data_IF_057335253379
#
_entry.id   IF_057335253379
#
_cell.length_a   1.000
_cell.length_b   1.000
_cell.length_c   1.000
_cell.angle_alpha   90.00
_cell.angle_beta   90.00
_cell.angle_gamma   90.00
#
_symmetry.space_group_name_H-M   'P 1'
#
loop_
_entity.id
_entity.type
_entity.pdbx_description
1 polymer ?
#
# COMPACT_ATOMS: atom_id res chain seq x y z
N UNK A 1 -23.24 13.40 7.46
CA UNK A 1 -22.47 13.90 6.74
C UNK A 1 -21.27 12.87 6.37
N UNK A 2 -20.92 13.12 5.22
CA UNK A 2 -20.32 12.43 3.92
C UNK A 2 -19.36 12.03 4.06
N UNK A 3 -18.40 11.15 3.27
CA UNK A 3 -17.05 10.86 2.52
C UNK A 3 -16.13 10.19 3.14
N UNK A 4 -15.73 8.51 2.42
CA UNK A 4 -15.16 8.25 1.84
C UNK A 4 -13.42 7.79 2.82
N UNK A 5 -13.68 6.60 2.22
CA UNK A 5 -12.81 5.48 1.91
C UNK A 5 -11.52 5.89 1.24
N UNK A 6 -10.68 4.87 1.85
CA UNK A 6 -9.25 4.78 1.68
C UNK A 6 -8.74 3.17 1.75
N UNK A 7 -9.17 2.39 0.81
CA UNK A 7 -8.41 1.58 0.47
C UNK A 7 -7.60 0.82 1.22
N UNK A 8 -7.64 -0.67 1.29
CA UNK A 8 -6.63 -1.61 0.67
C UNK A 8 -5.72 -2.07 1.64
N UNK A 9 -5.93 -2.63 2.84
CA UNK A 9 -5.43 -3.48 3.29
C UNK A 9 -6.40 -4.22 4.34
N UNK A 10 -7.45 -5.66 3.48
CA UNK A 10 -7.08 -6.63 4.24
C UNK A 10 -7.66 -7.70 2.94
N UNK A 11 -6.91 -8.31 2.68
CA UNK A 11 -7.20 -9.49 2.07
C UNK A 11 -7.50 -10.46 2.88
N UNK A 12 -8.91 -10.73 3.93
CA UNK A 12 -9.04 -11.38 4.75
C UNK A 12 -9.17 -12.93 3.79
N UNK A 13 -8.30 -13.80 4.68
CA UNK A 13 -8.02 -15.39 4.82
C UNK A 13 -9.36 -16.20 4.56
N UNK A 14 -9.68 -16.85 3.35
CA UNK A 14 -11.39 -17.73 3.21
C UNK A 14 -10.79 -18.95 4.02
N UNK A 15 -11.24 -18.97 5.25
CA UNK A 15 -11.31 -20.05 6.10
C UNK A 15 -12.37 -21.40 5.67
N UNK A 16 -11.97 -22.41 5.31
CA UNK A 16 -12.66 -23.45 5.49
C UNK A 16 -13.90 -23.40 6.59
N UNK A 17 -14.72 -23.48 6.04
CA UNK A 17 -16.31 -24.28 7.24
C UNK A 17 -17.11 -25.25 6.14
N UNK A 18 -16.64 -26.17 6.66
CA UNK A 18 -17.65 -27.35 7.01
C UNK A 18 -18.31 -27.97 5.70
N UNK A 19 -17.95 -29.26 5.07
CA UNK A 19 -19.16 -30.29 4.80
C UNK A 19 -19.89 -30.26 5.73
N UNK A 20 -21.58 -30.26 5.36
CA UNK A 20 -23.00 -30.58 6.08
C UNK A 20 -23.94 -31.68 4.84
N UNK A 21 -23.19 -32.54 4.17
CA UNK A 21 -23.71 -33.74 4.30
C UNK A 21 -25.73 -33.58 4.75
N UNK A 22 -26.25 -33.42 3.71
CA UNK A 22 -27.89 -33.27 3.60
C UNK A 22 -28.54 -33.24 2.81
N UNK A 23 -29.77 -33.27 2.23
CA UNK A 23 -30.20 -33.10 0.73
C UNK A 23 -30.61 -31.90 1.26
N UNK A 24 -30.38 -30.84 0.60
CA UNK A 24 -30.59 -29.38 0.47
C UNK A 24 -31.17 -29.79 -1.42
N UNK A 25 -32.51 -29.14 -1.91
CA UNK A 25 -33.18 -29.04 -3.14
C UNK A 25 -31.82 -27.73 -2.63
N UNK A 26 -31.72 -27.72 -4.51
CA UNK A 26 -30.83 -26.31 -4.83
C UNK A 26 -31.91 -25.24 -4.82
N UNK A 27 -31.62 -24.00 -4.28
CA UNK A 27 -32.44 -22.95 -4.29
C UNK A 27 -32.90 -22.24 -5.47
N UNK A 28 -33.78 -21.60 -6.33
CA UNK A 28 -34.28 -21.30 -7.76
C UNK A 28 -33.17 -20.10 -7.86
N UNK A 29 -32.45 -19.51 -7.11
CA UNK A 29 -31.21 -19.13 -7.21
C UNK A 29 -30.42 -19.50 -7.87
N UNK A 30 -29.40 -20.14 -7.42
CA UNK A 30 -28.54 -21.25 -7.78
C UNK A 30 -28.82 -21.94 -9.17
N UNK A 31 -30.44 -22.73 -9.00
CA UNK A 31 -30.46 -22.88 -10.81
C UNK A 31 -30.28 -22.03 -11.64
N UNK A 32 -31.03 -20.78 -11.40
CA UNK A 32 -30.83 -19.94 -12.71
C UNK A 32 -29.67 -19.59 -12.69
N UNK A 33 -28.65 -18.91 -11.76
CA UNK A 33 -27.17 -19.02 -11.76
C UNK A 33 -26.39 -19.55 -13.05
N UNK A 34 -26.89 -21.19 -12.48
CA UNK A 34 -26.52 -22.24 -13.09
C UNK A 34 -26.58 -22.53 -14.38
N UNK A 35 -28.12 -22.14 -14.65
CA UNK A 35 -28.73 -22.36 -16.21
C UNK A 35 -27.98 -21.00 -16.85
N UNK A 36 -27.82 -19.57 -16.38
CA UNK A 36 -27.00 -18.68 -16.64
C UNK A 36 -25.54 -18.80 -17.14
N UNK A 37 -24.94 -19.66 -16.43
CA UNK A 37 -23.59 -19.95 -16.29
C UNK A 37 -22.85 -20.71 -17.58
N UNK A 38 -24.26 -21.85 -17.45
CA UNK A 38 -24.20 -22.64 -18.86
C UNK A 38 -24.49 -22.07 -20.35
N UNK A 39 -25.62 -21.32 -20.43
CA UNK A 39 -25.79 -20.40 -21.35
C UNK A 39 -25.02 -18.96 -21.68
N UNK A 40 -23.99 -19.21 -21.10
CA UNK A 40 -22.69 -17.97 -21.20
C UNK A 40 -21.71 -19.17 -21.67
N UNK A 41 -21.37 -19.97 -21.23
CA UNK A 41 -20.67 -20.82 -21.81
C UNK A 41 -21.29 -21.56 -23.32
N UNK A 42 -22.40 -21.53 -23.20
CA UNK A 42 -22.71 -21.88 -24.88
C UNK A 42 -22.38 -21.20 -26.29
N UNK A 43 -23.15 -20.00 -25.03
CA UNK A 43 -22.89 -18.55 -26.58
C UNK A 43 -21.17 -18.72 -26.87
N UNK A 44 -20.77 -18.73 -25.94
CA UNK A 44 -18.92 -18.65 -26.06
C UNK A 44 -18.32 -19.83 -26.80
N UNK A 45 -19.10 -20.80 -26.69
CA UNK A 45 -18.52 -22.00 -27.21
C UNK A 45 -19.40 -22.15 -28.73
N UNK A 46 -20.58 -21.58 -28.83
CA UNK A 46 -20.65 -21.19 -30.48
C UNK A 46 -20.29 -20.45 -31.30
N UNK A 47 -19.42 -19.45 -30.20
CA UNK A 47 -18.77 -18.09 -30.99
C UNK A 47 -17.57 -18.99 -31.29
N UNK A 48 -16.64 -19.76 -30.61
CA UNK A 48 -15.48 -20.39 -30.99
C UNK A 48 -16.07 -21.59 -32.18
N UNK A 49 -16.99 -22.32 -32.00
CA UNK A 49 -17.48 -22.95 -33.45
C UNK A 49 -17.47 -22.17 -35.16
N UNK A 50 -18.00 -21.14 -34.57
CA UNK A 50 -18.44 -20.49 -36.43
C UNK A 50 -16.67 -19.81 -36.51
N UNK A 51 -15.79 -19.82 -35.64
CA UNK A 51 -14.75 -19.51 -36.32
C UNK A 51 -13.63 -20.44 -36.90
N UNK A 52 -13.94 -21.87 -37.36
CA UNK A 52 -13.35 -22.51 -38.29
C UNK A 52 -13.71 -22.61 -39.49
N UNK A 53 -14.19 -21.54 -40.46
CA UNK A 53 -14.11 -21.82 -41.61
C UNK A 53 -13.19 -20.42 -42.07
N UNK A 54 -12.57 -21.22 -43.27
CA UNK A 54 -11.05 -20.36 -43.45
C UNK A 54 -11.30 -19.08 -44.35
N UNK A 55 -12.23 -18.99 -45.08
CA UNK A 55 -13.18 -18.01 -45.98
C UNK A 55 -14.02 -16.72 -45.32
N UNK A 56 -13.87 -16.89 -44.07
CA UNK A 56 -15.23 -15.97 -43.76
C UNK A 56 -14.70 -14.43 -43.22
N UNK A 57 -13.46 -14.24 -43.08
CA UNK A 57 -12.60 -13.29 -42.61
C UNK A 57 -12.68 -11.92 -43.87
N UNK A 58 -13.23 -12.20 -45.03
CA UNK A 58 -13.02 -11.11 -45.90
C UNK A 58 -13.95 -10.46 -46.43
N UNK A 59 -15.12 -10.78 -45.76
CA UNK A 59 -16.42 -10.41 -46.63
C UNK A 59 -17.39 -9.87 -45.34
N UNK A 60 -17.10 -10.25 -43.86
CA UNK A 60 -18.11 -10.07 -42.59
C UNK A 60 -17.30 -8.36 -42.34
N UNK A 61 -18.72 -7.74 -42.17
CA UNK A 61 -18.54 -6.52 -41.60
C UNK A 61 -17.44 -5.92 -40.35
N UNK A 62 -17.63 -7.18 -39.39
CA UNK A 62 -16.85 -7.13 -38.21
C UNK A 62 -15.57 -7.39 -38.48
N UNK A 63 -15.12 -7.64 -39.89
CA UNK A 63 -13.27 -7.53 -39.94
C UNK A 63 -13.07 -6.45 -40.41
N UNK A 64 -14.18 -5.99 -41.42
CA UNK A 64 -13.92 -4.22 -41.81
C UNK A 64 -13.84 -3.42 -40.73
N UNK A 65 -14.29 -3.64 -39.92
CA UNK A 65 -14.99 -2.65 -38.41
C UNK A 65 -13.36 -3.18 -37.87
N UNK A 66 -12.96 -4.41 -37.82
CA UNK A 66 -11.74 -4.41 -36.48
C UNK A 66 -10.51 -3.69 -37.61
N UNK A 67 -10.28 -4.22 -38.79
CA UNK A 67 -9.07 -3.69 -39.21
C UNK A 67 -8.91 -2.08 -39.82
N UNK A 68 -10.59 -1.45 -39.94
CA UNK A 68 -10.53 0.04 -39.84
C UNK A 68 -10.29 0.96 -38.33
N UNK A 69 -10.75 -0.08 -37.11
CA UNK A 69 -10.22 0.02 -35.90
C UNK A 69 -8.57 0.15 -35.38
N UNK A 70 -7.91 -1.35 -35.96
CA UNK A 70 -6.77 -1.31 -35.96
C UNK A 70 -5.96 -0.05 -36.51
N UNK A 71 -6.48 0.52 -38.09
CA UNK A 71 -5.66 1.58 -38.63
C UNK A 71 -5.86 2.43 -37.88
N UNK A 72 -6.98 3.42 -37.35
CA UNK A 72 -7.19 4.19 -36.53
C UNK A 72 -6.81 4.38 -35.43
N UNK A 73 -6.53 3.51 -34.63
CA UNK A 73 -5.31 3.18 -33.57
C UNK A 73 -4.05 3.43 -34.17
N UNK A 74 -3.34 2.45 -34.80
CA UNK A 74 -1.95 3.00 -35.49
C UNK A 74 -1.86 4.29 -35.57
N UNK A 75 -3.24 4.96 -36.53
CA UNK A 75 -2.95 6.34 -36.66
C UNK A 75 -2.62 7.09 -35.81
N UNK A 76 -3.55 7.35 -35.09
CA UNK A 76 -3.66 7.58 -33.68
C UNK A 76 -2.16 7.52 -32.77
N UNK A 77 -1.58 6.37 -32.82
CA UNK A 77 -0.08 5.95 -32.01
C UNK A 77 0.89 6.75 -32.86
N UNK A 78 1.25 6.88 -34.16
CA UNK A 78 1.94 7.20 -34.90
C UNK A 78 1.63 9.04 -34.92
N UNK A 79 0.46 9.30 -34.68
CA UNK A 79 0.21 11.07 -34.40
C UNK A 79 0.95 11.30 -33.22
N UNK A 80 0.89 10.17 -32.12
CA UNK A 80 1.82 10.70 -30.97
C UNK A 80 3.05 10.52 -30.79
N UNK A 81 3.54 9.32 -31.43
CA UNK A 81 4.94 9.59 -31.91
C UNK A 81 5.39 10.55 -32.68
N UNK A 82 4.91 10.74 -33.78
CA UNK A 82 5.52 12.47 -34.61
C UNK A 82 5.39 13.84 -33.93
N UNK A 83 4.08 13.31 -32.55
CA UNK A 83 4.25 14.93 -32.25
C UNK A 83 5.35 14.99 -30.65
N UNK A 84 5.80 14.08 -30.40
CA UNK A 84 7.14 13.63 -29.79
C UNK A 84 7.94 14.09 -30.36
N UNK A 85 8.30 13.52 -31.42
CA UNK A 85 9.47 13.58 -32.33
C UNK A 85 9.73 15.48 -32.73
N UNK A 86 8.24 16.10 -32.72
CA UNK A 86 8.04 17.38 -33.41
C UNK A 86 8.82 18.32 -31.94
N UNK A 87 8.19 17.61 -30.47
CA UNK A 87 8.84 18.27 -29.66
C UNK A 87 10.36 18.09 -29.17
N UNK A 88 11.23 17.22 -29.47
CA UNK A 88 12.14 16.38 -28.89
C UNK A 88 13.31 17.36 -30.45
N UNK A 89 12.70 17.92 -31.79
CA UNK A 89 13.21 18.34 -32.89
C UNK A 89 13.44 20.00 -32.88
N UNK A 90 12.79 20.24 -31.47
CA UNK A 90 12.82 21.72 -31.61
C UNK A 90 11.89 22.18 -32.00
N UNK A 91 11.09 21.82 -33.08
CA UNK A 91 10.08 22.41 -34.07
C UNK A 91 9.17 23.15 -33.58
N UNK A 92 8.35 22.43 -32.53
CA UNK A 92 7.49 23.52 -31.68
C UNK A 92 7.89 24.22 -30.88
N UNK A 93 9.16 24.53 -30.60
CA UNK A 93 9.79 25.58 -29.98
C UNK A 93 10.52 26.83 -30.63
N UNK A 94 10.18 26.38 -32.14
CA UNK A 94 11.27 27.47 -33.15
C UNK A 94 9.51 28.55 -33.53
N UNK A 95 8.48 28.24 -32.98
CA UNK A 95 7.61 29.16 -33.14
C UNK A 95 7.69 30.66 -32.14
N UNK A 96 7.69 31.66 -33.30
CA UNK A 96 7.68 32.88 -32.90
C UNK A 96 6.98 33.15 -31.59
N UNK A 97 5.92 32.39 -30.99
CA UNK A 97 4.71 32.98 -29.94
C UNK A 97 5.78 32.34 -28.62
N UNK A 98 6.47 31.21 -28.90
CA UNK A 98 6.64 30.05 -27.67
C UNK A 98 8.51 30.34 -27.68
N UNK A 99 8.55 30.33 -28.54
CA UNK A 99 10.22 31.55 -28.67
C UNK A 99 10.02 32.80 -27.65
N UNK A 100 9.10 32.89 -27.55
CA UNK A 100 9.08 34.88 -26.95
C UNK A 100 8.97 34.15 -25.31
N UNK A 101 8.44 32.98 -24.90
CA UNK A 101 8.51 32.54 -23.24
C UNK A 101 9.44 31.42 -23.23
N UNK A 102 10.38 31.16 -24.08
CA UNK A 102 12.03 30.51 -23.23
C UNK A 102 12.09 30.60 -22.06
N UNK A 103 12.27 32.03 -21.90
CA UNK A 103 12.69 32.39 -20.39
C UNK A 103 12.13 31.64 -19.37
N UNK A 104 10.39 31.64 -19.40
CA UNK A 104 9.96 31.26 -18.20
C UNK A 104 9.89 29.19 -18.42
N UNK A 105 10.01 28.84 -19.81
CA UNK A 105 10.17 27.84 -19.61
C UNK A 105 11.24 27.06 -19.47
N UNK A 106 12.51 28.20 -19.24
CA UNK A 106 13.89 27.70 -18.72
C UNK A 106 13.64 27.48 -17.44
N UNK A 107 12.64 28.48 -16.76
CA UNK A 107 12.60 28.33 -14.95
C UNK A 107 12.08 27.58 -14.97
N UNK A 108 11.13 26.75 -15.69
CA UNK A 108 10.30 25.45 -15.16
C UNK A 108 11.00 24.36 -15.39
N UNK A 109 11.78 24.90 -16.23
CA UNK A 109 12.88 23.59 -16.73
C UNK A 109 13.86 23.51 -15.14
N UNK A 110 14.44 24.52 -14.87
CA UNK A 110 15.19 24.23 -13.78
C UNK A 110 14.60 24.22 -12.34
N UNK A 111 13.36 24.87 -12.47
CA UNK A 111 12.32 24.51 -10.68
C UNK A 111 12.18 22.79 -10.77
N UNK A 112 12.23 21.66 -12.09
CA UNK A 112 11.80 20.58 -11.97
C UNK A 112 12.97 19.50 -11.99
N UNK A 113 14.51 20.66 -12.28
CA UNK A 113 15.24 19.79 -11.75
C UNK A 113 15.68 20.06 -10.27
N UNK A 114 15.60 21.17 -9.71
CA UNK A 114 15.95 21.35 -8.15
C UNK A 114 14.53 20.56 -7.22
N UNK A 115 13.30 20.57 -8.07
CA UNK A 115 12.40 19.81 -7.13
C UNK A 115 12.67 18.09 -7.21
N UNK A 116 13.45 17.73 -8.62
CA UNK A 116 13.89 15.95 -8.42
C UNK A 116 15.03 16.06 -7.57
N UNK A 117 16.22 17.09 -7.42
CA UNK A 117 16.92 17.41 -6.32
C UNK A 117 16.77 17.36 -5.59
N UNK A 118 16.18 17.44 -4.57
CA UNK A 118 15.38 17.50 -3.41
C UNK A 118 15.11 15.85 -2.87
N UNK A 119 13.95 15.33 -4.21
CA UNK A 119 13.73 14.24 -4.05
C UNK A 119 14.97 12.97 -3.73
N UNK A 120 16.29 13.73 -4.50
CA UNK A 120 16.91 12.60 -3.75
C UNK A 120 17.45 12.16 -2.18
N UNK A 121 17.24 13.69 -1.76
CA UNK A 121 17.30 13.82 0.05
C UNK A 121 16.86 12.78 0.44
N UNK A 122 15.47 12.28 0.36
CA UNK A 122 14.24 11.62 1.33
C UNK A 122 14.68 10.96 1.29
N UNK A 123 14.66 9.97 0.47
CA UNK A 123 15.25 8.48 0.88
C UNK A 123 16.47 8.15 1.50
N UNK A 124 17.59 8.84 1.62
CA UNK A 124 18.54 8.87 3.20
C UNK A 124 18.31 9.26 4.43
N UNK A 125 17.26 10.31 4.24
CA UNK A 125 16.69 10.95 5.42
C UNK A 125 16.18 9.63 6.23
N UNK A 126 15.27 8.97 5.39
CA UNK A 126 13.96 8.57 5.34
C UNK A 126 14.65 7.37 6.13
N UNK A 127 15.22 6.10 5.53
CA UNK A 127 16.09 5.29 6.39
C UNK A 127 17.10 5.86 6.95
N UNK A 128 17.74 7.02 7.69
CA UNK A 128 18.34 7.18 8.80
C UNK A 128 17.48 7.86 9.88
N UNK A 129 15.74 8.29 9.84
CA UNK A 129 14.68 8.07 10.78
C UNK A 129 14.74 6.60 10.85
N UNK A 130 14.50 6.06 10.64
CA UNK A 130 14.18 4.42 10.78
C UNK A 130 15.27 3.39 11.71
N UNK A 131 16.12 3.93 11.11
CA UNK A 131 17.58 3.64 12.21
C UNK A 131 17.35 3.75 13.40
N UNK A 132 17.63 5.86 13.45
CA UNK A 132 16.91 6.21 14.79
C UNK A 132 15.96 6.24 15.56
N UNK A 133 14.96 5.67 14.85
CA UNK A 133 13.82 5.00 16.06
C UNK A 133 13.95 3.88 16.70
N UNK A 134 14.75 2.61 16.29
CA UNK A 134 14.81 1.02 16.19
C UNK A 134 15.92 1.21 17.10
N UNK A 135 16.95 2.63 16.94
CA UNK A 135 17.88 2.30 18.49
C UNK A 135 17.02 3.32 19.70
N UNK A 136 16.17 4.18 19.36
CA UNK A 136 15.55 4.47 20.57
C UNK A 136 14.65 3.38 20.97
N UNK A 137 14.09 2.72 20.53
CA UNK A 137 12.66 1.90 20.83
C UNK A 137 13.71 0.62 21.98
N UNK A 138 14.92 0.58 21.20
CA UNK A 138 15.60 -0.33 22.02
C UNK A 138 16.18 0.27 23.16
N UNK A 139 16.91 1.56 23.31
CA UNK A 139 17.67 2.47 24.12
C UNK A 139 15.99 2.54 25.33
N UNK A 140 15.30 2.05 24.80
CA UNK A 140 14.11 2.28 26.13
C UNK A 140 13.63 1.64 26.26
N UNK A 141 13.87 0.54 25.95
CA UNK A 141 13.73 -1.15 26.24
C UNK A 141 14.70 -1.39 27.50
N UNK A 142 15.74 -1.20 27.20
CA UNK A 142 16.69 -1.82 28.12
C UNK A 142 16.42 -0.96 29.25
N UNK A 143 16.33 0.84 29.48
CA UNK A 143 16.21 1.56 30.63
C UNK A 143 14.79 0.95 31.64
N UNK A 144 13.59 0.80 30.92
CA UNK A 144 12.86 -0.18 31.52
C UNK A 144 13.19 -1.01 32.29
N UNK A 145 13.88 -1.85 31.18
CA UNK A 145 14.59 -3.40 32.09
C UNK A 145 15.34 -3.04 33.45
N UNK A 146 16.66 -2.15 32.98
CA UNK A 146 17.83 -2.09 34.34
C UNK A 146 16.83 -1.51 35.58
N UNK A 147 15.99 -0.72 34.67
CA UNK A 147 14.85 0.32 36.35
C UNK A 147 13.90 -1.21 37.10
N UNK A 148 13.47 -2.01 36.27
CA UNK A 148 12.45 -3.00 36.56
C UNK A 148 13.67 -3.74 37.59
N UNK A 149 14.78 -3.78 37.17
CA UNK A 149 15.81 -5.24 38.61
C UNK A 149 16.14 -3.90 39.20
N UNK A 150 16.60 -2.50 39.25
CA UNK A 150 17.09 -2.12 40.46
C UNK A 150 15.56 -1.65 41.41
N UNK A 151 14.03 -1.29 40.81
CA UNK A 151 13.06 -1.34 41.47
C UNK A 151 12.92 -2.75 42.11
N UNK A 152 12.71 -3.85 41.75
CA UNK A 152 12.89 -5.03 42.28
C UNK A 152 14.12 -5.39 43.14
N UNK A 153 14.81 -4.78 43.03
CA UNK A 153 16.09 -5.10 44.51
C UNK A 153 15.35 -4.09 45.69
N UNK A 154 15.15 -2.79 45.35
CA UNK A 154 14.28 -2.07 46.30
C UNK A 154 13.23 -2.48 46.92
N UNK A 155 12.46 -3.10 46.55
CA UNK A 155 11.42 -4.20 47.20
C UNK A 155 11.75 -4.92 48.71
N UNK A 156 10.55 -4.38 49.42
CA UNK A 156 11.20 -4.76 50.91
C UNK A 156 11.41 -5.62 51.24
N UNK A 157 10.91 -7.00 50.38
CA UNK A 157 10.72 -8.21 50.58
C UNK A 157 12.24 -8.70 50.13
N UNK A 158 12.77 -7.79 49.34
CA UNK A 158 14.14 -8.30 48.26
C UNK A 158 15.22 -7.78 49.35
N UNK A 159 14.76 -6.48 50.04
CA UNK A 159 15.60 -5.98 51.00
C UNK A 159 15.95 -6.67 52.07
N UNK A 160 14.38 -6.95 52.80
CA UNK A 160 14.58 -7.25 54.07
C UNK A 160 15.52 -9.12 54.04
N UNK A 161 15.13 -9.12 52.62
CA UNK A 161 16.01 -11.03 52.75
C UNK A 161 17.81 -10.76 52.49
N UNK A 162 17.96 -9.62 51.78
CA UNK A 162 19.30 -9.53 51.69
C UNK A 162 20.54 -8.31 53.04
N UNK A 163 19.46 -7.81 53.45
CA UNK A 163 20.04 -7.34 55.10
C UNK A 163 20.00 -8.46 56.16
N UNK A 164 18.94 -9.49 55.88
CA UNK A 164 18.91 -10.18 57.25
C UNK A 164 20.03 -10.85 57.32
N UNK A 165 21.19 -10.86 56.36
CA UNK A 165 22.24 -11.74 56.69
C UNK A 165 23.19 -10.38 57.45
N UNK A 166 22.60 -9.28 57.86
CA UNK A 166 23.42 -8.43 58.50
C UNK A 166 23.20 -7.92 59.83
N UNK A 167 21.85 -9.18 60.18
CA UNK A 167 20.92 -9.16 61.50
C UNK A 167 19.96 -8.04 60.98
N UNK A 168 19.86 -7.31 60.18
CA UNK A 168 19.00 -6.18 60.10
C UNK A 168 17.66 -6.33 59.81
N UNK A 169 16.70 -6.28 60.96
CA UNK A 169 14.99 -6.54 61.10
C UNK A 169 14.15 -5.23 60.43
N UNK A 170 13.69 -5.47 60.00
CA UNK A 170 12.57 -4.14 59.15
C UNK A 170 11.41 -3.77 60.37
N UNK A 171 11.40 -2.26 60.79
CA UNK A 171 10.24 -2.26 61.65
C UNK A 171 8.78 -2.60 61.46
N UNK A 172 7.82 -3.45 61.88
CA UNK A 172 6.70 -3.69 61.70
C UNK A 172 5.67 -2.73 62.43
N UNK A 173 5.91 -2.00 63.10
CA UNK A 173 5.78 -0.67 63.80
C UNK A 173 5.56 0.57 63.48
N UNK A 174 4.23 1.39 63.11
CA UNK A 174 4.49 2.67 62.62
C UNK A 174 5.10 3.51 63.89
N UNK A 175 6.12 4.25 63.30
CA UNK A 175 6.99 5.43 64.16
C UNK A 175 6.47 6.34 65.34
N UNK A 176 6.39 6.51 66.40
CA UNK A 176 6.01 6.93 67.37
C UNK A 176 6.45 8.67 67.57
N UNK A 177 5.63 9.45 67.24
CA UNK A 177 6.30 10.81 67.50
C UNK A 177 6.64 11.07 69.12
N UNK A 178 7.74 11.36 69.62
CA UNK A 178 8.11 12.32 71.02
C UNK A 178 7.23 13.71 71.06
N UNK A 179 6.65 13.78 72.30
CA UNK A 179 6.45 15.21 72.08
C UNK A 179 7.99 16.00 72.07
N UNK A 180 7.95 16.85 71.86
CA UNK A 180 8.96 18.26 71.87
C UNK A 180 9.08 19.05 73.27
N UNK A 181 10.12 18.30 74.05
CA UNK A 181 9.81 19.21 75.44
C UNK A 181 10.27 20.42 75.36
N UNK A 182 9.39 21.37 75.62
CA UNK A 182 9.47 22.74 75.88
C UNK A 182 10.77 23.42 76.04
#
# INVERSE_FOLDING_TARGET
MDAMNILGLFRRTKSETTSSKGNRTLTQAEMLARVAQKEAKEQSEAKRQTSNNPNRLRTSEEFREEQREKRKRRRKENQIGGLLREVLSGDILAREALVKQVPFLLYLSLLTLLYLGMGYQTERVLREKQRTLDLLEEATAEEKTLRSDFEAQLQQSSLAKSTSALGLEQPTSPPILLPANP
#
